data_IF_608316097160
#
_entry.id   IF_608316097160
#
_cell.length_a   1.000
_cell.length_b   1.000
_cell.length_c   1.000
_cell.angle_alpha   90.00
_cell.angle_beta   90.00
_cell.angle_gamma   90.00
#
_symmetry.space_group_name_H-M   'P 1'
#
loop_
_entity.id
_entity.type
_entity.pdbx_description
1 polymer ?
#
# COMPACT_ATOMS: atom_id res chain seq x y z
N UNK A 1 19.64 -3.72 -22.43
CA UNK A 1 20.20 -2.78 -22.19
C UNK A 1 20.02 -1.99 -21.22
N UNK A 2 18.78 -1.25 -20.59
CA UNK A 2 18.44 -0.67 -19.39
C UNK A 2 18.42 -2.05 -18.01
N UNK A 3 17.85 -3.37 -18.82
CA UNK A 3 17.69 -4.67 -17.32
C UNK A 3 19.35 -4.73 -17.10
N UNK A 4 20.17 -4.96 -18.03
CA UNK A 4 21.59 -5.42 -17.93
C UNK A 4 22.20 -4.33 -16.95
N UNK A 5 21.82 -2.77 -17.31
CA UNK A 5 22.57 -1.99 -16.33
C UNK A 5 21.71 -2.01 -14.84
N UNK A 6 20.67 -2.52 -14.44
CA UNK A 6 19.99 -2.82 -13.31
C UNK A 6 21.00 -4.04 -12.95
N UNK A 7 21.08 -5.37 -13.41
CA UNK A 7 21.75 -6.37 -12.39
C UNK A 7 23.82 -5.40 -12.39
N UNK A 8 24.34 -4.79 -13.41
CA UNK A 8 25.26 -4.31 -12.82
C UNK A 8 25.62 -3.45 -11.78
N UNK A 9 24.82 -2.37 -11.42
CA UNK A 9 24.62 -1.70 -10.54
C UNK A 9 24.06 -1.85 -9.03
N UNK A 10 23.66 -3.12 -9.31
CA UNK A 10 22.75 -3.71 -8.04
C UNK A 10 24.25 -3.81 -7.08
N UNK A 11 24.73 -4.52 -6.98
CA UNK A 11 25.94 -4.61 -6.37
C UNK A 11 26.82 -3.24 -5.50
N UNK A 12 26.52 -2.18 -6.80
CA UNK A 12 27.37 -0.94 -6.31
C UNK A 12 26.23 -0.37 -5.54
N UNK A 13 24.79 -0.40 -5.62
CA UNK A 13 23.93 -0.01 -5.08
C UNK A 13 24.36 -0.34 -3.38
N UNK A 14 23.91 -1.72 -3.06
CA UNK A 14 24.55 -2.77 -2.22
C UNK A 14 25.73 -1.78 -1.04
N UNK A 15 26.64 -1.58 -2.08
CA UNK A 15 27.86 -0.89 -1.12
C UNK A 15 27.47 0.13 -0.61
N UNK A 16 26.50 1.42 -1.52
CA UNK A 16 26.66 2.37 -0.98
C UNK A 16 25.78 2.54 0.52
N UNK A 17 24.83 1.76 0.31
CA UNK A 17 23.65 1.56 1.34
C UNK A 17 23.22 0.22 1.05
N UNK A 18 22.91 -0.68 2.12
CA UNK A 18 22.25 -1.86 1.93
C UNK A 18 20.58 -1.66 2.46
N UNK A 19 21.12 -1.03 3.30
CA UNK A 19 19.31 -0.33 3.80
C UNK A 19 18.59 -0.26 2.69
N UNK A 20 18.92 0.92 2.14
CA UNK A 20 18.31 1.68 1.17
C UNK A 20 17.97 0.96 -0.53
N UNK A 21 19.39 0.11 -0.62
CA UNK A 21 19.20 -0.92 -1.48
C UNK A 21 18.21 -1.71 -1.64
N UNK A 22 18.14 -2.77 -0.38
CA UNK A 22 16.98 -3.93 -0.29
C UNK A 22 15.76 -3.20 -0.20
N UNK A 23 15.16 -1.79 -0.52
CA UNK A 23 13.98 -1.30 -0.39
C UNK A 23 13.36 -1.51 -2.05
N UNK A 24 12.40 -1.79 -2.61
CA UNK A 24 12.04 -1.87 -3.59
C UNK A 24 10.41 -0.90 -3.25
N UNK A 25 10.20 0.18 -4.09
CA UNK A 25 9.50 1.03 -3.93
C UNK A 25 8.97 0.96 -5.70
N UNK A 26 6.92 0.74 -5.81
CA UNK A 26 6.51 0.83 -6.62
C UNK A 26 5.46 2.18 -6.65
N UNK A 27 5.20 2.94 -8.39
CA UNK A 27 4.52 3.67 -8.23
C UNK A 27 4.22 3.78 -9.83
N UNK A 28 2.94 4.48 -10.23
CA UNK A 28 2.50 4.74 -11.16
C UNK A 28 2.94 6.31 -11.96
N UNK A 29 3.33 6.40 -13.56
CA UNK A 29 3.16 7.43 -13.96
C UNK A 29 2.72 7.50 -14.85
N UNK A 30 2.62 8.83 -15.84
CA UNK A 30 2.38 8.95 -17.37
C UNK A 30 3.65 10.14 -17.84
N UNK A 31 3.60 9.42 -18.86
CA UNK A 31 4.57 10.56 -20.54
C UNK A 31 3.66 11.22 -20.99
N UNK A 32 3.15 12.51 -20.54
CA UNK A 32 2.23 13.14 -21.32
C UNK A 32 2.27 13.37 -22.76
N UNK A 33 1.36 13.31 -23.82
CA UNK A 33 1.74 13.09 -25.17
C UNK A 33 1.54 14.50 -26.08
N UNK A 34 1.85 14.65 -27.01
CA UNK A 34 1.58 15.88 -28.01
C UNK A 34 0.57 15.80 -28.60
N UNK A 35 -0.81 15.36 -28.05
CA UNK A 35 -2.03 15.15 -29.12
C UNK A 35 -3.10 16.17 -28.58
N UNK A 36 -4.17 15.90 -29.64
CA UNK A 36 -5.44 17.22 -30.02
C UNK A 36 -5.74 17.25 -28.32
N UNK A 37 -6.40 15.97 -27.73
CA UNK A 37 -6.96 16.10 -26.58
C UNK A 37 -6.16 16.82 -24.75
N UNK A 38 -5.07 16.74 -25.42
CA UNK A 38 -4.32 17.73 -24.37
C UNK A 38 -4.60 18.65 -24.47
N UNK A 39 -4.96 19.15 -25.67
CA UNK A 39 -5.52 20.98 -25.82
C UNK A 39 -6.20 21.45 -24.66
N UNK A 40 -6.06 22.43 -24.00
CA UNK A 40 -7.04 22.61 -22.78
C UNK A 40 -8.61 23.39 -23.22
N UNK A 41 -8.79 23.63 -24.46
CA UNK A 41 -9.73 23.80 -25.22
C UNK A 41 -10.73 22.66 -25.87
N UNK A 42 -9.89 21.52 -26.05
CA UNK A 42 -11.24 19.97 -26.60
C UNK A 42 -11.50 19.96 -24.87
N UNK A 43 -11.08 20.01 -23.64
CA UNK A 43 -11.80 19.18 -22.57
C UNK A 43 -12.41 20.29 -22.04
N UNK A 44 -12.17 21.32 -22.26
CA UNK A 44 -13.59 22.90 -21.69
C UNK A 44 -14.70 22.75 -22.47
N UNK A 45 -14.48 22.53 -23.70
CA UNK A 45 -15.59 22.21 -24.93
C UNK A 45 -16.24 21.23 -24.42
N UNK A 46 -16.05 20.74 -23.81
CA UNK A 46 -16.77 18.97 -23.45
C UNK A 46 -17.72 19.83 -22.05
N UNK A 47 -16.77 20.09 -21.41
CA UNK A 47 -17.66 20.74 -19.70
C UNK A 47 -18.04 21.80 -19.95
N UNK A 48 -18.16 22.79 -21.25
CA UNK A 48 -19.06 23.37 -20.97
C UNK A 48 -20.83 23.33 -21.60
N UNK A 49 -20.03 22.17 -22.35
CA UNK A 49 -21.69 21.44 -23.13
C UNK A 49 -22.46 20.69 -21.79
N UNK A 50 -21.54 19.96 -21.05
CA UNK A 50 -22.47 19.48 -20.11
C UNK A 50 -22.82 19.79 -19.17
N UNK A 51 -21.88 21.91 -18.36
CA UNK A 51 -23.02 22.50 -17.89
C UNK A 51 -24.12 22.88 -18.07
N UNK A 52 -24.26 23.14 -19.18
CA UNK A 52 -25.66 24.00 -20.42
C UNK A 52 -26.43 22.93 -20.27
N UNK A 53 -25.97 21.48 -20.67
CA UNK A 53 -27.41 20.58 -20.56
C UNK A 53 -27.51 20.26 -18.54
N UNK A 54 -26.57 20.65 -17.90
CA UNK A 54 -26.99 20.70 -16.40
C UNK A 54 -28.16 21.64 -16.24
N UNK A 55 -27.88 22.66 -16.65
CA UNK A 55 -28.98 24.00 -16.80
C UNK A 55 -30.50 23.61 -17.30
N UNK A 56 -30.71 23.38 -18.86
CA UNK A 56 -31.68 23.23 -19.43
C UNK A 56 -32.04 22.01 -18.58
N UNK A 57 -31.92 20.38 -18.12
CA UNK A 57 -32.14 19.55 -17.95
C UNK A 57 -32.85 19.71 -16.15
N UNK A 58 -32.56 21.31 -15.77
CA UNK A 58 -32.65 21.12 -13.98
C UNK A 58 -31.85 19.97 -13.22
N UNK A 59 -30.94 19.68 -14.02
CA UNK A 59 -30.46 18.07 -12.99
C UNK A 59 -29.67 19.17 -11.34
N UNK A 60 -29.71 18.36 -10.27
CA UNK A 60 -29.52 18.59 -8.96
C UNK A 60 -28.06 18.73 -8.98
N UNK A 61 -27.61 19.19 -7.52
CA UNK A 61 -26.08 19.59 -7.69
C UNK A 61 -25.26 18.10 -7.37
N UNK A 62 -25.79 16.62 -7.29
CA UNK A 62 -25.45 15.39 -7.69
C UNK A 62 -24.18 15.20 -8.41
N UNK A 63 -24.77 15.80 -9.85
CA UNK A 63 -24.59 15.94 -10.90
C UNK A 63 -23.17 17.14 -11.43
N UNK A 64 -22.02 16.58 -10.98
CA UNK A 64 -20.69 16.99 -11.40
C UNK A 64 -20.41 17.45 -12.50
N UNK A 65 -20.36 18.04 -13.70
CA UNK A 65 -19.99 18.26 -15.01
C UNK A 65 -18.61 17.75 -15.37
N UNK A 66 -17.75 17.76 -14.61
CA UNK A 66 -16.31 17.83 -14.49
C UNK A 66 -16.08 15.83 -14.33
N UNK A 67 -16.83 15.17 -13.52
CA UNK A 67 -16.87 13.63 -13.52
C UNK A 67 -17.31 12.92 -14.85
N UNK A 68 -18.67 13.57 -15.35
CA UNK A 68 -19.50 13.68 -16.45
C UNK A 68 -18.54 13.52 -17.93
N UNK A 69 -17.50 14.69 -17.51
CA UNK A 69 -16.39 14.80 -18.75
C UNK A 69 -15.84 14.18 -18.83
N UNK A 70 -15.24 13.38 -17.65
CA UNK A 70 -14.05 12.23 -17.87
C UNK A 70 -15.06 10.85 -18.16
N UNK A 71 -16.28 10.59 -18.00
CA UNK A 71 -17.14 9.63 -19.00
C UNK A 71 -17.18 9.99 -20.41
N UNK A 72 -17.61 11.41 -20.60
CA UNK A 72 -17.64 11.60 -22.27
C UNK A 72 -16.76 11.24 -22.90
N UNK A 73 -15.17 11.93 -22.25
CA UNK A 73 -14.31 11.76 -23.33
C UNK A 73 -13.56 10.29 -23.69
N UNK A 74 -13.02 10.50 -24.64
CA UNK A 74 -12.38 9.18 -25.67
C UNK A 74 -11.49 8.49 -24.31
N UNK A 75 -11.20 7.06 -24.47
CA UNK A 75 -10.57 6.32 -23.31
C UNK A 75 -8.87 7.09 -23.91
N UNK A 76 -8.93 6.63 -24.82
CA UNK A 76 -7.22 6.71 -25.99
C UNK A 76 -7.47 7.85 -26.65
N UNK A 77 -5.99 8.64 -26.98
CA UNK A 77 -6.26 9.40 -28.30
C UNK A 77 -6.09 8.85 -29.36
N UNK A 78 -6.91 9.41 -30.26
CA UNK A 78 -7.58 9.13 -31.81
C UNK A 78 -6.05 8.92 -32.64
N UNK A 79 -5.00 9.62 -32.74
CA UNK A 79 -4.14 8.95 -32.87
C UNK A 79 -3.17 7.80 -32.72
N UNK A 80 -3.12 7.31 -31.20
CA UNK A 80 -2.55 6.24 -30.89
C UNK A 80 -3.39 5.39 -29.84
N UNK A 81 -3.76 4.67 -29.84
CA UNK A 81 -4.82 3.88 -28.62
C UNK A 81 -3.54 3.57 -27.09
N UNK A 82 -2.37 3.26 -27.44
CA UNK A 82 -1.57 3.33 -26.17
C UNK A 82 -1.28 4.99 -25.26
N UNK A 83 -2.27 6.19 -25.99
CA UNK A 83 -1.91 7.28 -25.58
C UNK A 83 -3.06 6.99 -24.49
N UNK A 84 -3.21 7.07 -23.07
CA UNK A 84 -5.18 6.57 -22.37
C UNK A 84 -5.01 7.84 -21.74
N UNK A 85 -6.68 8.04 -21.57
CA UNK A 85 -6.63 9.10 -20.97
C UNK A 85 -6.48 8.72 -19.20
N UNK A 86 -5.95 10.20 -18.53
CA UNK A 86 -5.45 9.83 -16.89
C UNK A 86 -6.13 11.21 -16.25
N UNK A 87 -6.34 11.17 -15.04
CA UNK A 87 -6.83 12.23 -14.61
C UNK A 87 -5.39 12.72 -13.36
N UNK A 88 -4.91 13.41 -13.50
CA UNK A 88 -3.78 13.72 -12.63
C UNK A 88 -4.00 15.09 -11.61
N UNK A 89 -3.69 15.17 -10.77
CA UNK A 89 -3.45 16.73 -9.95
C UNK A 89 -4.92 17.38 -10.46
N UNK A 90 -6.03 16.94 -10.56
CA UNK A 90 -7.15 17.55 -10.73
C UNK A 90 -7.15 17.67 -12.03
N UNK A 91 -6.59 17.53 -13.23
CA UNK A 91 -6.58 17.84 -14.90
C UNK A 91 -6.55 16.56 -15.59
N UNK A 92 -7.22 16.60 -16.69
CA UNK A 92 -7.45 15.47 -17.63
C UNK A 92 -6.25 16.01 -18.43
N UNK A 93 -5.34 14.54 -18.63
CA UNK A 93 -4.40 14.21 -19.39
C UNK A 93 -4.59 13.14 -20.04
N UNK A 94 -3.73 12.96 -21.79
CA UNK A 94 -3.30 11.77 -22.59
C UNK A 94 -2.26 11.18 -22.45
N UNK A 95 -1.65 10.39 -21.58
CA UNK A 95 -0.19 10.01 -21.47
C UNK A 95 0.42 8.53 -22.18
N UNK A 96 1.11 8.12 -22.15
CA UNK A 96 1.60 6.60 -21.98
C UNK A 96 1.50 6.39 -20.24
N UNK A 97 0.78 5.76 -19.79
CA UNK A 97 1.19 4.68 -18.64
C UNK A 97 1.85 4.08 -18.86
N UNK A 98 2.78 4.00 -17.21
CA UNK A 98 3.53 3.09 -16.87
C UNK A 98 3.80 3.18 -15.59
N UNK A 99 4.20 1.87 -15.49
CA UNK A 99 4.76 1.53 -13.79
C UNK A 99 6.35 2.07 -13.52
N UNK A 100 6.29 2.28 -12.53
CA UNK A 100 8.00 2.54 -12.37
C UNK A 100 8.39 1.47 -10.58
N UNK A 101 9.47 1.09 -10.66
CA UNK A 101 10.02 0.54 -9.88
C UNK A 101 11.71 0.96 -9.72
N UNK A 102 11.95 1.45 -7.97
CA UNK A 102 12.70 1.88 -8.14
C UNK A 102 13.46 1.21 -6.64
N UNK A 103 14.42 1.72 -6.22
CA UNK A 103 14.86 1.09 -4.92
C UNK A 103 15.14 2.35 -3.86
N UNK A 104 15.25 2.28 -2.56
CA UNK A 104 15.11 2.93 -1.56
C UNK A 104 16.25 4.15 -1.74
N UNK A 105 17.09 4.12 -2.85
CA UNK A 105 18.17 5.44 -3.13
C UNK A 105 17.81 6.24 -4.54
N UNK A 106 16.09 5.83 -4.63
CA UNK A 106 15.86 6.59 -6.11
C UNK A 106 16.23 6.22 -7.09
N UNK A 107 17.01 5.22 -7.46
CA UNK A 107 18.03 4.66 -8.64
C UNK A 107 16.17 3.49 -8.95
N UNK A 108 16.16 3.85 -10.57
CA UNK A 108 15.45 3.04 -11.33
C UNK A 108 15.74 1.86 -11.71
N UNK A 109 14.56 0.97 -11.38
CA UNK A 109 15.59 -0.56 -11.44
C UNK A 109 14.48 -1.21 -12.44
N UNK A 110 12.74 -0.57 -13.01
CA UNK A 110 12.15 -1.18 -14.05
C UNK A 110 11.13 -0.14 -14.54
N UNK A 111 11.01 0.20 -15.88
CA UNK A 111 9.70 0.81 -16.32
C UNK A 111 9.08 0.33 -17.08
N UNK A 112 7.96 -0.42 -16.49
CA UNK A 112 6.79 -1.12 -17.54
C UNK A 112 5.84 -0.19 -18.14
N UNK A 113 5.46 -0.20 -19.76
CA UNK A 113 4.62 0.53 -20.53
C UNK A 113 3.40 -0.29 -20.00
N UNK A 114 2.45 0.11 -20.33
CA UNK A 114 1.24 -0.53 -19.99
C UNK A 114 0.44 -0.53 -21.45
N UNK A 115 0.92 -1.01 -22.60
CA UNK A 115 0.65 -1.03 -23.67
C UNK A 115 -0.49 -2.29 -24.17
N UNK A 116 -0.34 -2.29 -25.11
CA UNK A 116 -1.04 -4.05 -25.76
C UNK A 116 -0.64 -5.00 -25.19
N UNK A 117 0.55 -4.85 -25.57
CA UNK A 117 1.67 -6.00 -25.51
C UNK A 117 1.62 -6.53 -24.07
N UNK A 118 1.81 -5.52 -23.01
CA UNK A 118 1.67 -5.68 -22.03
C UNK A 118 0.57 -6.74 -21.13
N UNK A 119 -0.56 -5.78 -21.83
CA UNK A 119 -2.07 -6.04 -21.66
C UNK A 119 -2.64 -7.41 -22.07
N UNK A 120 -1.71 -7.71 -22.95
CA UNK A 120 -1.67 -9.70 -23.52
C UNK A 120 -0.99 -10.43 -22.68
N UNK A 121 0.20 -9.88 -22.25
CA UNK A 121 0.65 -11.04 -21.67
C UNK A 121 0.53 -11.14 -20.17
N UNK A 122 -0.31 -10.35 -19.76
CA UNK A 122 -0.97 -10.13 -18.43
C UNK A 122 -2.76 -9.72 -18.52
N UNK A 123 -3.07 -11.26 -18.87
CA UNK A 123 -4.76 -11.21 -19.26
C UNK A 123 -5.35 -11.25 -18.01
N UNK A 124 -5.21 -11.16 -16.51
CA UNK A 124 -4.96 -10.82 -15.49
C UNK A 124 -5.70 -9.45 -14.94
N UNK A 125 -4.81 -8.42 -15.93
CA UNK A 125 -5.21 -6.78 -15.54
C UNK A 125 -6.64 -6.81 -16.57
N UNK A 126 -7.74 -6.72 -15.88
CA UNK A 126 -9.22 -6.84 -16.16
C UNK A 126 -9.15 -5.06 -16.49
N UNK A 127 -9.08 -4.16 -17.24
CA UNK A 127 -9.73 -3.18 -17.55
C UNK A 127 -10.79 -2.74 -17.69
N UNK A 128 -11.65 -2.68 -16.42
CA UNK A 128 -12.74 -2.18 -16.01
C UNK A 128 -13.02 -0.83 -17.19
N UNK A 129 -14.68 -1.03 -17.03
CA UNK A 129 -15.56 0.23 -17.94
C UNK A 129 -15.16 1.42 -17.20
N UNK A 130 -14.62 2.53 -17.46
CA UNK A 130 -14.71 4.09 -16.63
C UNK A 130 -16.44 3.98 -15.92
N UNK A 131 -15.81 4.48 -14.84
CA UNK A 131 -16.58 4.93 -14.03
C UNK A 131 -16.81 6.39 -14.38
N UNK A 132 -17.77 7.06 -13.22
CA UNK A 132 -17.75 8.53 -13.27
C UNK A 132 -16.64 8.69 -12.13
N UNK A 133 -15.86 8.38 -12.00
CA UNK A 133 -14.83 8.54 -11.00
C UNK A 133 -13.58 8.20 -10.59
N UNK A 134 -13.05 9.47 -11.39
CA UNK A 134 -11.50 9.37 -11.68
C UNK A 134 -10.76 8.71 -10.96
N UNK A 135 -10.39 8.86 -9.83
CA UNK A 135 -9.53 8.70 -8.56
C UNK A 135 -9.92 7.40 -8.11
N UNK A 136 -11.16 6.70 -8.25
CA UNK A 136 -10.71 5.09 -7.86
C UNK A 136 -10.81 4.55 -8.96
N UNK A 137 -10.80 4.53 -10.88
CA UNK A 137 -10.24 4.45 -11.91
C UNK A 137 -8.86 4.35 -11.59
N UNK A 138 -8.00 5.12 -11.56
CA UNK A 138 -6.45 5.60 -10.76
C UNK A 138 -5.97 4.52 -10.04
N UNK A 139 -6.65 4.35 -8.88
CA UNK A 139 -6.45 3.55 -7.22
C UNK A 139 -6.53 2.14 -7.70
N UNK A 140 -7.48 1.91 -8.90
CA UNK A 140 -7.75 0.48 -9.05
C UNK A 140 -6.92 -0.28 -10.31
N UNK A 141 -6.56 0.67 -11.21
CA UNK A 141 -5.61 0.78 -12.51
C UNK A 141 -4.41 0.42 -11.72
N UNK A 142 -3.80 1.56 -10.78
CA UNK A 142 -2.43 1.49 -10.24
C UNK A 142 -2.17 0.30 -9.22
N UNK A 143 -3.05 -0.39 -8.26
CA UNK A 143 -3.34 -1.88 -8.01
C UNK A 143 -3.22 -3.28 -8.34
N UNK A 144 -4.12 -2.87 -9.40
CA UNK A 144 -3.87 -4.07 -10.47
C UNK A 144 -2.41 -4.37 -11.04
N UNK A 145 -1.56 -3.50 -11.66
CA UNK A 145 -0.85 -3.73 -12.20
C UNK A 145 0.47 -4.05 -10.95
N UNK A 146 0.25 -3.69 -9.92
CA UNK A 146 1.40 -3.89 -8.65
C UNK A 146 2.06 -5.24 -8.97
N UNK A 147 1.30 -6.54 -8.92
CA UNK A 147 1.62 -7.87 -9.00
C UNK A 147 2.31 -7.91 -10.53
N UNK A 148 2.06 -8.16 -11.32
CA UNK A 148 2.32 -7.87 -12.84
C UNK A 148 3.65 -7.67 -13.21
N UNK A 149 3.79 -6.38 -12.69
CA UNK A 149 4.83 -5.24 -12.88
C UNK A 149 6.25 -5.90 -11.92
N UNK A 150 5.61 -6.37 -10.99
CA UNK A 150 6.57 -6.83 -9.62
C UNK A 150 7.14 -8.61 -10.30
N UNK A 151 6.12 -9.60 -11.00
CA UNK A 151 6.73 -10.47 -11.55
C UNK A 151 7.63 -10.62 -13.03
N UNK A 152 7.28 -9.40 -13.84
CA UNK A 152 8.58 -9.25 -14.60
C UNK A 152 9.31 -8.62 -14.08
N UNK A 153 9.42 -8.08 -12.63
CA UNK A 153 10.96 -7.44 -12.24
C UNK A 153 11.35 -8.73 -11.96
N UNK A 154 10.88 -9.40 -11.17
CA UNK A 154 12.19 -10.41 -10.52
C UNK A 154 12.07 -11.54 -11.26
N UNK A 155 11.61 -11.87 -12.42
CA UNK A 155 12.02 -12.56 -13.65
C UNK A 155 13.18 -12.04 -14.57
N UNK A 156 12.98 -11.03 -15.00
CA UNK A 156 14.15 -10.10 -15.36
C UNK A 156 15.16 -9.89 -14.66
N UNK A 157 15.54 -9.92 -13.21
CA UNK A 157 16.18 -9.99 -12.43
C UNK A 157 16.26 -10.88 -11.08
N UNK A 158 16.54 -12.15 -11.39
CA UNK A 158 16.05 -13.04 -10.36
C UNK A 158 17.54 -13.12 -9.19
N UNK A 159 18.37 -12.01 -9.13
CA UNK A 159 19.80 -11.91 -8.26
C UNK A 159 19.18 -10.98 -7.54
N UNK A 160 18.40 -10.05 -7.62
CA UNK A 160 17.95 -8.78 -7.06
C UNK A 160 17.08 -9.49 -5.55
N UNK A 161 17.24 -9.83 -4.75
CA UNK A 161 16.29 -9.83 -3.49
C UNK A 161 15.98 -8.93 -2.46
N UNK A 162 15.02 -8.05 -2.63
CA UNK A 162 14.17 -6.85 -1.85
C UNK A 162 13.79 -7.24 -0.57
N UNK A 163 14.51 -6.87 0.25
CA UNK A 163 13.55 -7.52 1.74
C UNK A 163 12.32 -6.52 2.36
N UNK A 164 12.19 -5.08 1.94
CA UNK A 164 11.50 -3.88 1.86
C UNK A 164 10.67 -4.07 1.31
N UNK A 165 9.47 -3.58 1.42
CA UNK A 165 8.48 -2.69 -0.44
C UNK A 165 7.76 -1.43 0.56
N UNK A 166 7.97 -0.69 -0.27
CA UNK A 166 7.22 0.43 0.05
C UNK A 166 6.34 1.34 -1.23
N UNK A 167 4.73 1.17 -0.87
CA UNK A 167 3.69 1.73 -1.60
C UNK A 167 2.81 2.45 -0.97
N UNK A 168 1.86 3.14 -1.92
CA UNK A 168 1.34 3.79 -1.27
C UNK A 168 -0.09 3.73 -0.89
N UNK A 169 -0.99 4.65 -0.47
CA UNK A 169 -2.54 3.70 -0.07
C UNK A 169 -3.20 2.78 -1.01
N UNK A 170 -2.94 2.92 -2.29
CA UNK A 170 -3.70 2.53 -3.14
C UNK A 170 -3.82 0.64 -3.03
N UNK A 171 -2.55 0.45 -2.69
CA UNK A 171 -2.12 -1.45 -2.33
C UNK A 171 -2.66 -1.66 -1.23
N UNK A 172 -3.65 -0.81 -0.76
CA UNK A 172 -3.67 -1.36 0.31
C UNK A 172 -5.17 -2.58 0.20
N UNK A 173 -4.22 -3.62 -0.12
CA UNK A 173 -5.36 -5.05 -0.03
C UNK A 173 -4.54 -5.96 0.35
N UNK A 174 -5.59 -6.98 1.12
CA UNK A 174 -5.84 -8.56 1.52
C UNK A 174 -4.72 -9.21 0.54
N UNK A 175 -4.84 -9.19 -0.71
CA UNK A 175 -4.91 -9.99 -1.89
C UNK A 175 -2.85 -8.85 -2.29
N UNK A 176 -2.43 -8.06 -2.24
CA UNK A 176 -1.20 -7.27 -2.17
C UNK A 176 -0.19 -7.67 -1.23
N UNK A 177 -1.17 -7.61 -0.31
CA UNK A 177 -0.20 -8.05 1.19
C UNK A 177 0.06 -9.72 0.83
N UNK A 178 -0.91 -10.35 0.74
CA UNK A 178 -0.48 -11.91 0.32
C UNK A 178 1.03 -12.40 -0.55
N UNK A 179 0.77 -11.42 -1.56
CA UNK A 179 1.47 -11.63 -3.01
C UNK A 179 2.74 -11.17 -2.02
N UNK A 180 2.95 -10.07 -1.87
CA UNK A 180 4.49 -9.30 -1.50
C UNK A 180 5.05 -10.41 -0.05
N UNK A 181 4.44 -10.69 0.70
CA UNK A 181 5.26 -11.21 2.22
C UNK A 181 5.33 -12.59 1.93
N UNK A 182 3.96 -13.57 1.60
CA UNK A 182 4.28 -15.22 1.22
C UNK A 182 4.74 -15.62 -0.15
N UNK A 183 4.54 -14.78 -0.98
CA UNK A 183 5.22 -15.66 -2.41
C UNK A 183 6.23 -14.70 -2.48
N UNK A 184 6.60 -13.48 -2.35
CA UNK A 184 8.05 -12.28 -2.52
C UNK A 184 8.94 -12.66 -1.97
N UNK A 185 8.07 -13.14 -0.85
CA UNK A 185 8.70 -12.94 0.61
C UNK A 185 9.19 -12.03 1.10
N UNK A 186 9.05 -10.65 1.08
CA UNK A 186 9.54 -9.72 1.52
C UNK A 186 9.15 -9.50 3.39
N UNK A 187 10.12 -9.24 3.88
CA UNK A 187 10.28 -9.18 5.59
C UNK A 187 9.32 -7.96 5.78
N UNK A 188 9.07 -7.20 5.16
CA UNK A 188 8.08 -6.15 5.64
C UNK A 188 7.76 -5.25 4.27
N UNK A 189 6.18 -4.80 4.28
CA UNK A 189 5.68 -3.93 3.60
C UNK A 189 5.32 -2.94 4.32
N UNK A 190 5.55 -1.53 3.70
CA UNK A 190 5.23 -0.20 4.25
C UNK A 190 3.68 0.16 3.14
N UNK A 191 2.91 0.03 3.52
CA UNK A 191 1.85 0.45 2.79
C UNK A 191 0.57 1.30 3.64
N UNK A 192 0.19 2.32 3.89
CA UNK A 192 -0.45 3.34 4.24
C UNK A 192 -2.10 2.80 3.65
N UNK A 193 -2.97 2.51 5.61
CA UNK A 193 -3.65 2.14 5.25
C UNK A 193 -5.45 2.84 4.44
N UNK A 194 -5.72 2.47 3.26
CA UNK A 194 -6.77 3.22 3.12
C UNK A 194 -8.13 3.72 3.29
N UNK A 195 -8.43 2.49 4.61
CA UNK A 195 -9.55 2.15 5.26
C UNK A 195 -9.04 2.44 6.55
N UNK A 196 -9.40 2.73 7.87
CA UNK A 196 -9.35 2.02 9.26
C UNK A 196 -9.48 0.73 9.06
N UNK A 197 -9.34 -0.25 10.05
CA UNK A 197 -8.76 -1.20 10.44
C UNK A 197 -10.51 -1.12 11.57
N UNK A 198 -11.37 -1.52 10.69
CA UNK A 198 -13.00 -2.28 11.28
C UNK A 198 -12.53 -2.81 12.17
N UNK A 199 -12.27 -2.50 13.89
CA UNK A 199 -12.64 -3.14 15.46
C UNK A 199 -14.27 -3.08 15.48
N UNK A 200 -15.36 -4.01 14.87
CA UNK A 200 -16.52 -4.45 15.59
C UNK A 200 -16.09 -5.80 16.35
N UNK A 201 -16.16 -5.37 17.46
CA UNK A 201 -16.22 -6.73 18.55
C UNK A 201 -15.28 -7.84 18.61
N UNK A 202 -14.44 -7.73 19.21
CA UNK A 202 -13.22 -8.89 19.42
C UNK A 202 -13.11 -8.32 20.99
N UNK A 203 -12.62 -9.15 21.70
CA UNK A 203 -11.97 -9.34 23.06
C UNK A 203 -10.41 -9.13 22.74
N UNK A 204 -10.02 -7.85 21.92
CA UNK A 204 -9.05 -7.18 21.62
C UNK A 204 -9.83 -6.18 21.25
N UNK A 205 -9.21 -4.90 21.76
CA UNK A 205 -9.80 -3.64 21.06
C UNK A 205 -8.63 -3.32 20.15
N UNK A 206 -8.32 -2.82 19.02
CA UNK A 206 -6.93 -2.58 18.51
C UNK A 206 -7.78 -1.08 18.15
N UNK A 207 -6.56 -0.44 18.19
CA UNK A 207 -6.82 1.24 17.93
C UNK A 207 -6.72 1.19 16.07
N UNK A 208 -6.34 2.60 15.89
CA UNK A 208 -6.27 2.79 13.90
C UNK A 208 -4.90 2.07 13.45
N UNK A 209 -3.83 1.80 13.91
CA UNK A 209 -2.71 1.22 13.91
C UNK A 209 -2.76 -0.43 13.76
N UNK A 210 -3.86 -0.93 14.80
CA UNK A 210 -4.07 -2.49 14.69
C UNK A 210 -3.19 -2.86 15.88
N UNK A 211 -3.07 -1.40 17.06
CA UNK A 211 -2.53 -2.13 18.54
C UNK A 211 -3.34 -2.57 19.40
N UNK A 212 -3.35 -3.76 20.09
CA UNK A 212 -3.94 -3.76 21.54
C UNK A 212 -4.21 -2.46 22.77
N UNK A 213 -5.31 -2.22 22.74
CA UNK A 213 -5.71 -1.36 23.58
C UNK A 213 -5.58 -2.04 24.77
N UNK A 214 -6.08 -1.56 26.51
CA UNK A 214 -6.02 -1.60 27.72
C UNK A 214 -7.70 -2.15 27.54
N UNK A 215 -7.97 -3.34 27.91
CA UNK A 215 -9.87 -3.51 27.86
C UNK A 215 -10.80 -2.44 28.37
N UNK A 216 -10.09 -1.99 30.19
CA UNK A 216 -10.89 -0.97 30.60
C UNK A 216 -10.33 0.66 30.53
N UNK A 217 -9.50 0.89 29.46
CA UNK A 217 -8.99 2.39 29.18
C UNK A 217 -8.48 1.74 27.74
N UNK A 218 -9.75 2.19 26.64
CA UNK A 218 -8.78 2.11 25.02
C UNK A 218 -8.10 3.01 24.59
N UNK A 219 -7.91 4.37 25.61
CA UNK A 219 -6.75 5.33 25.18
C UNK A 219 -5.41 5.05 25.30
N UNK A 220 -4.87 4.12 25.98
CA UNK A 220 -3.97 3.23 26.36
C UNK A 220 -3.62 1.94 25.69
N UNK A 221 -2.25 2.67 24.51
CA UNK A 221 -1.86 0.81 23.67
C UNK A 221 -1.41 0.73 24.72
N UNK A 222 -1.28 -1.23 23.97
CA UNK A 222 -0.58 -2.09 24.89
C UNK A 222 1.14 -1.99 24.56
N UNK A 223 2.06 -2.77 25.20
CA UNK A 223 3.25 -2.41 24.63
C UNK A 223 3.96 -3.51 23.52
N UNK A 224 4.39 -3.36 23.01
CA UNK A 224 4.96 -4.50 22.40
C UNK A 224 6.13 -5.60 23.41
N UNK A 225 6.54 -6.36 23.46
CA UNK A 225 7.63 -7.23 23.99
C UNK A 225 8.35 -8.49 23.61
N UNK A 226 9.14 -8.00 23.06
CA UNK A 226 9.92 -8.85 21.95
C UNK A 226 9.64 -8.68 20.52
N UNK A 227 10.95 -9.29 19.91
CA UNK A 227 10.94 -9.20 18.37
C UNK A 227 11.15 -10.50 17.21
N UNK A 228 10.51 -11.45 18.50
CA UNK A 228 10.54 -13.07 17.93
C UNK A 228 9.65 -13.70 18.21
N UNK A 229 9.47 -15.12 17.48
CA UNK A 229 8.81 -15.98 17.85
C UNK A 229 8.50 -16.53 19.03
N UNK A 230 7.16 -16.41 19.93
CA UNK A 230 7.49 -17.33 21.22
C UNK A 230 6.45 -18.24 21.79
N UNK A 231 6.23 -18.78 20.39
CA UNK A 231 5.52 -20.38 20.24
C UNK A 231 6.70 -21.03 20.01
N UNK A 232 6.77 -22.07 20.18
CA UNK A 232 7.46 -23.60 19.90
C UNK A 232 7.49 -23.83 18.72
N UNK A 233 6.01 -23.80 17.90
CA UNK A 233 5.56 -23.74 16.20
C UNK A 233 6.52 -23.15 15.83
N UNK A 234 7.03 -22.19 16.25
CA UNK A 234 8.34 -21.29 15.03
C UNK A 234 6.82 -20.79 14.27
N UNK A 235 5.50 -20.40 14.73
CA UNK A 235 4.96 -19.42 14.10
C UNK A 235 5.01 -17.72 14.33
N UNK A 236 4.76 -17.18 13.17
CA UNK A 236 5.20 -15.39 14.16
C UNK A 236 3.75 -15.01 14.87
N UNK A 237 4.43 -14.61 15.71
CA UNK A 237 3.64 -13.91 17.03
C UNK A 237 4.00 -12.89 17.45
N UNK A 238 3.51 -11.95 17.94
CA UNK A 238 3.49 -10.30 18.40
C UNK A 238 3.29 -10.57 19.78
N UNK A 239 3.65 -10.39 20.41
CA UNK A 239 3.38 -10.20 21.95
C UNK A 239 3.31 -8.44 22.66
N UNK A 240 1.99 -8.43 23.00
CA UNK A 240 1.60 -7.38 23.69
C UNK A 240 1.08 -7.58 25.36
N UNK A 241 2.01 -6.41 25.05
CA UNK A 241 1.89 -6.87 27.10
C UNK A 241 1.55 -5.53 27.77
N UNK A 242 0.62 -5.68 28.92
CA UNK A 242 0.00 -4.34 29.80
C UNK A 242 0.74 -2.87 29.83
N UNK A 243 0.90 -1.86 29.19
CA UNK A 243 1.96 -0.57 29.53
C UNK A 243 1.97 -0.33 31.20
N UNK A 244 1.23 -1.02 31.99
CA UNK A 244 1.78 -0.38 33.64
C UNK A 244 2.57 -1.72 34.02
N UNK A 245 2.85 -2.77 33.14
CA UNK A 245 3.55 -3.65 33.52
C UNK A 245 5.39 -3.52 33.87
N UNK A 246 6.24 -3.80 34.91
CA UNK A 246 7.35 -3.59 35.47
C UNK A 246 7.86 -5.26 35.56
N UNK A 247 9.42 -4.76 35.13
CA UNK A 247 9.76 -6.28 35.94
C UNK A 247 10.28 -5.99 36.93
N UNK A 248 9.91 -6.11 38.16
CA UNK A 248 10.88 -6.29 39.59
C UNK A 248 11.74 -6.94 39.54
N UNK A 249 12.62 -6.87 40.13
CA UNK A 249 13.55 -7.77 40.91
C UNK A 249 13.34 -8.30 42.17
N UNK A 250 13.46 -10.06 42.55
CA UNK A 250 13.35 -10.12 43.88
C UNK A 250 14.69 -10.52 44.53
N UNK A 251 15.73 -9.62 44.97
CA UNK A 251 16.84 -9.91 45.53
C UNK A 251 17.20 -11.28 46.57
N UNK A 252 16.13 -12.19 47.16
CA UNK A 252 15.64 -13.20 47.73
C UNK A 252 15.79 -14.06 46.99
N UNK A 253 15.09 -14.37 46.07
CA UNK A 253 14.94 -15.07 44.76
C UNK A 253 15.49 -15.21 43.98
N UNK A 254 16.36 -14.46 43.62
CA UNK A 254 17.62 -13.79 42.66
C UNK A 254 16.46 -13.82 41.05
N UNK A 255 15.27 -13.65 40.96
CA UNK A 255 14.37 -13.64 40.12
C UNK A 255 13.86 -12.13 39.78
N UNK A 256 13.73 -12.17 38.51
CA UNK A 256 12.54 -11.14 37.98
C UNK A 256 11.42 -11.22 37.72
N UNK A 257 10.58 -10.74 38.07
CA UNK A 257 8.86 -11.56 37.65
C UNK A 257 8.61 -9.81 37.01
N UNK A 258 7.54 -10.26 36.11
CA UNK A 258 6.55 -9.37 35.48
C UNK A 258 5.49 -8.94 36.43
N UNK A 259 5.44 -7.54 36.86
CA UNK A 259 4.52 -7.11 37.59
C UNK A 259 3.66 -6.06 37.29
N UNK A 260 2.36 -6.18 36.90
CA UNK A 260 1.03 -5.18 36.82
C UNK A 260 1.43 -4.23 37.70
N UNK A 261 1.22 -2.41 37.65
CA UNK A 261 0.80 -1.80 38.63
C UNK A 261 -0.29 -1.07 38.26
N UNK A 262 -1.34 -1.48 37.94
CA UNK A 262 -2.98 -1.21 37.53
C UNK A 262 -3.91 -1.06 39.01
N UNK A 263 -3.88 0.06 39.11
CA UNK A 263 -5.42 -0.09 40.26
C UNK A 263 -6.39 -0.85 40.06
N UNK A 264 -7.11 -0.72 39.00
CA UNK A 264 -8.08 -1.43 38.14
C UNK A 264 -7.44 -2.20 37.61
N UNK A 265 -6.65 -3.79 37.81
CA UNK A 265 -6.71 -4.61 36.78
C UNK A 265 -7.72 -4.92 36.04
N UNK A 266 -7.16 -5.30 34.57
CA UNK A 266 -8.57 -6.42 33.53
C UNK A 266 -8.44 -7.46 33.88
N UNK A 267 -7.79 -8.14 35.00
CA UNK A 267 -6.90 -9.48 34.69
C UNK A 267 -6.64 -9.59 36.22
N UNK A 268 -6.89 -11.21 36.98
CA UNK A 268 -6.21 -11.88 38.01
C UNK A 268 -4.85 -11.90 37.54
N UNK A 269 -4.38 -11.95 36.53
CA UNK A 269 -3.02 -12.20 36.01
C UNK A 269 -1.95 -10.99 36.93
N UNK A 270 -0.90 -11.55 37.18
CA UNK A 270 0.01 -10.36 38.00
C UNK A 270 0.97 -9.83 37.09
N UNK A 271 0.90 -10.19 36.07
CA UNK A 271 1.77 -9.56 35.16
C UNK A 271 0.42 -8.69 33.83
N UNK A 272 -0.40 -8.88 34.38
CA UNK A 272 -2.00 -7.83 33.61
C UNK A 272 -2.21 -8.94 32.04
N UNK A 273 -3.52 -8.09 31.60
CA UNK A 273 -3.17 -8.88 30.41
C UNK A 273 -2.34 -8.66 29.12
N UNK A 274 -2.38 -9.98 28.30
CA UNK A 274 -1.40 -9.89 27.59
C UNK A 274 -1.93 -10.05 25.97
N UNK A 275 -2.10 -9.90 24.88
CA UNK A 275 -2.37 -10.20 23.67
C UNK A 275 -1.12 -10.85 23.01
N UNK A 276 -1.31 -12.18 22.40
CA UNK A 276 -0.90 -12.33 20.99
C UNK A 276 -1.62 -12.28 19.82
N UNK A 277 -1.31 -12.11 18.88
CA UNK A 277 -1.32 -11.20 17.73
C UNK A 277 -0.81 -12.04 16.80
N UNK A 278 -1.35 -12.85 15.60
CA UNK A 278 -0.87 -13.27 14.82
C UNK A 278 -0.87 -12.89 13.23
N UNK A 279 0.23 -12.45 12.49
CA UNK A 279 0.33 -11.68 11.68
C UNK A 279 -0.49 -12.42 10.65
N UNK A 280 -0.59 -12.96 10.44
CA UNK A 280 -1.11 -14.16 9.56
C UNK A 280 -2.66 -14.45 9.12
N UNK A 281 -3.25 -13.86 10.44
CA UNK A 281 -5.06 -13.28 10.54
C UNK A 281 -5.20 -12.15 10.05
N UNK A 282 -4.12 -11.06 9.77
CA UNK A 282 -4.64 -9.92 8.95
C UNK A 282 -2.89 -9.17 8.65
N UNK A 283 -2.57 -9.70 7.53
CA UNK A 283 -1.53 -9.07 6.88
C UNK A 283 -1.30 -6.80 6.87
N UNK A 284 -2.17 -7.04 6.63
CA UNK A 284 -2.77 -5.74 6.35
C UNK A 284 -2.42 -4.55 8.03
N UNK A 285 -2.67 -5.65 9.03
CA UNK A 285 -2.66 -5.03 10.90
C UNK A 285 -0.91 -4.96 10.67
N UNK A 286 -0.47 -6.00 10.02
CA UNK A 286 0.79 -6.87 10.34
C UNK A 286 1.48 -6.93 9.79
N UNK A 287 1.98 -6.08 8.60
CA UNK A 287 2.63 -6.09 7.23
C UNK A 287 4.68 -6.52 7.43
N UNK A 288 4.66 -7.86 8.47
CA UNK A 288 6.19 -7.75 8.85
C UNK A 288 6.65 -6.53 10.18
N UNK A 289 6.14 -5.59 9.69
CA UNK A 289 6.29 -5.09 11.09
C UNK A 289 4.97 -4.27 12.06
N UNK A 290 4.93 -3.92 13.04
CA UNK A 290 3.88 -2.98 13.91
C UNK A 290 4.06 -1.18 13.19
N UNK A 291 2.64 -1.52 12.71
CA UNK A 291 2.15 0.19 11.91
C UNK A 291 2.30 1.09 13.51
N UNK A 292 2.93 2.61 12.55
CA UNK A 292 3.03 3.61 13.87
C UNK A 292 4.66 3.74 14.77
N UNK A 293 4.91 2.43 14.35
CA UNK A 293 6.63 2.55 15.04
C UNK A 293 7.22 3.42 14.21
N UNK A 294 8.49 3.82 15.27
CA UNK A 294 9.41 4.97 14.58
C UNK A 294 10.40 4.65 12.90
N UNK A 295 10.44 2.71 13.39
CA UNK A 295 10.99 2.71 12.17
C UNK A 295 9.80 2.76 10.64
#
# INVERSE_FOLDING_TARGET
>A
MFDNLVDITEPICQQINENLASMTIFDTSGLEAFVTENNPKYANRIIKQLKTFKKIKGLDDYYDPYKAAYGAMPSHADVNPAIQQMYINGHFCYAFKFGIITNGLGIIRDISFYNKDFLKAHPDIVVEKKSDSPDEDKSLGDAKALIPVLKDFFEKHPLINPKTFLGDAAFDSIEIYRYLLQEVKFEKAYIPLKTKLASKESDCPLNEDGIPCCPNDHSLPMKREGSKTHLRSGIPTMKFVCPKMKWVYNKETKKSRQVTLCENPCTNSSCGRMFYIYPEKNLRSYPGTTRGSEE
#
